data_IF_923704192882
#
_entry.id   IF_923704192882
#
_cell.length_a   1.000
_cell.length_b   1.000
_cell.length_c   1.000
_cell.angle_alpha   90.00
_cell.angle_beta   90.00
_cell.angle_gamma   90.00
#
_symmetry.space_group_name_H-M   'P 1'
#
loop_
_entity.id
_entity.type
_entity.pdbx_description
1 polymer ?
#
# COMPACT_ATOMS: atom_id res chain seq x y z
N UNK A 1 5.38 2.15 -10.55
CA UNK A 1 5.53 1.14 -9.60
C UNK A 1 6.08 2.02 -8.24
N UNK A 2 7.30 2.36 -8.30
CA UNK A 2 7.51 3.55 -7.03
C UNK A 2 6.28 3.61 -5.86
N UNK A 3 5.52 4.91 -6.34
CA UNK A 3 3.87 4.63 -6.10
C UNK A 3 3.18 3.74 -5.45
N UNK A 4 2.88 2.85 -5.85
CA UNK A 4 2.54 1.72 -5.57
C UNK A 4 3.19 0.88 -4.32
N UNK A 5 4.69 0.55 -4.51
CA UNK A 5 5.13 0.28 -3.53
C UNK A 5 5.26 1.16 -2.36
N UNK A 6 4.78 2.96 -2.50
CA UNK A 6 4.95 3.57 -1.35
C UNK A 6 3.50 3.55 -0.32
N UNK A 7 2.42 3.01 -1.93
CA UNK A 7 1.01 2.48 -1.27
C UNK A 7 1.30 1.39 -0.29
N UNK A 8 1.79 0.24 -0.63
CA UNK A 8 2.03 -0.94 0.17
C UNK A 8 2.84 -0.32 1.36
N UNK A 9 3.54 -0.26 2.02
CA UNK A 9 3.98 1.00 3.55
C UNK A 9 2.81 1.55 4.39
N UNK A 10 1.48 1.84 3.81
CA UNK A 10 0.55 2.40 4.37
C UNK A 10 -0.28 1.08 4.60
N UNK A 11 -0.32 -0.63 4.66
CA UNK A 11 -0.71 -1.44 4.54
C UNK A 11 -0.47 -1.94 5.86
N UNK A 12 -1.50 -2.13 6.26
CA UNK A 12 -1.33 -3.08 7.98
C UNK A 12 -1.03 -4.31 8.24
N UNK A 13 -1.44 -4.71 6.97
CA UNK A 13 -0.75 -6.39 6.90
C UNK A 13 0.09 -6.85 7.67
N UNK A 14 0.67 -7.64 8.33
CA UNK A 14 2.15 -7.74 9.00
C UNK A 14 2.93 -8.45 8.25
N UNK A 15 2.28 -9.19 7.27
CA UNK A 15 2.83 -10.18 6.48
C UNK A 15 3.07 -9.64 4.79
N UNK A 16 2.08 -9.25 4.63
CA UNK A 16 1.80 -9.15 3.05
C UNK A 16 1.48 -7.87 2.52
N UNK A 17 2.15 -6.46 2.59
CA UNK A 17 1.95 -5.45 2.10
C UNK A 17 1.89 -5.25 0.75
N UNK A 18 1.02 -4.97 0.23
CA UNK A 18 0.55 -5.12 -1.33
C UNK A 18 -0.36 -3.89 -1.77
N UNK A 19 0.55 -2.90 -2.32
CA UNK A 19 -0.36 -1.69 -3.46
C UNK A 19 -0.10 -1.88 -4.57
N UNK A 20 -1.17 -0.90 -5.03
CA UNK A 20 -1.66 -0.24 -6.44
C UNK A 20 -1.34 0.82 -7.07
N UNK A 21 -1.19 0.86 -8.20
CA UNK A 21 -1.81 2.33 -8.56
C UNK A 21 -2.10 2.15 -10.09
N UNK A 22 -3.18 2.93 -10.19
CA UNK A 22 -3.84 3.40 -11.75
C UNK A 22 -3.43 4.35 -12.67
N UNK A 23 -2.92 4.61 -13.73
CA UNK A 23 -2.57 5.45 -14.69
C UNK A 23 -3.64 5.53 -16.06
N UNK A 24 -3.89 6.04 -16.25
CA UNK A 24 -4.47 6.77 -17.37
C UNK A 24 -3.28 6.72 -18.34
N UNK A 25 -3.03 5.94 -19.87
CA UNK A 25 -2.12 6.05 -20.43
C UNK A 25 -2.23 7.03 -21.22
N UNK A 26 -3.35 7.80 -21.13
CA UNK A 26 -3.72 9.22 -22.53
C UNK A 26 -3.30 10.43 -21.98
N UNK A 27 -3.63 10.29 -20.56
CA UNK A 27 -3.61 11.95 -19.96
C UNK A 27 -2.28 11.79 -19.26
N UNK A 28 -1.90 10.43 -18.53
CA UNK A 28 -0.80 10.10 -18.02
C UNK A 28 -0.66 10.52 -16.03
N UNK A 29 -2.08 10.86 -16.12
CA UNK A 29 -2.85 10.96 -14.64
C UNK A 29 -2.91 9.99 -13.90
N UNK A 30 -2.45 10.19 -12.71
CA UNK A 30 -2.63 8.67 -11.43
C UNK A 30 -4.30 9.01 -11.13
N UNK A 31 -5.23 7.77 -11.27
CA UNK A 31 -6.38 7.58 -11.80
C UNK A 31 -7.27 6.85 -10.10
N UNK A 32 -6.13 6.74 -9.66
CA UNK A 32 -6.18 5.31 -8.15
C UNK A 32 -5.43 4.79 -8.18
N UNK A 33 -5.31 4.54 -6.55
CA UNK A 33 -4.27 3.93 -5.27
C UNK A 33 -5.12 3.40 -4.48
N UNK A 34 -4.54 2.38 -4.30
CA UNK A 34 -4.56 1.50 -2.83
C UNK A 34 -3.87 0.81 -2.41
N UNK A 35 -4.25 0.00 -1.19
CA UNK A 35 -3.00 -1.01 -0.83
C UNK A 35 -4.27 -1.85 0.18
N UNK A 36 -3.65 -2.94 0.18
CA UNK A 36 -4.41 -4.17 1.20
C UNK A 36 -5.08 -3.58 2.48
N UNK A 37 -6.09 -3.49 2.84
CA UNK A 37 -6.54 -3.00 3.91
C UNK A 37 -8.21 -3.80 4.60
N UNK A 38 -8.22 -3.67 6.34
CA UNK A 38 -9.74 -4.01 6.17
C UNK A 38 -10.53 -3.50 5.62
N UNK A 39 -11.96 -3.61 5.93
CA UNK A 39 -13.04 -2.65 5.00
C UNK A 39 -13.29 -2.05 6.14
N UNK A 40 -13.86 -0.59 5.15
CA UNK A 40 -14.18 0.71 6.11
C UNK A 40 -15.63 0.03 6.66
N UNK A 41 -15.85 0.50 7.91
CA UNK A 41 -16.85 0.68 9.15
C UNK A 41 -17.67 2.15 9.18
N UNK A 42 -18.16 2.43 8.99
CA UNK A 42 -19.11 3.52 9.07
C UNK A 42 -19.32 4.00 10.52
N UNK A 43 -18.93 4.78 11.44
CA UNK A 43 -18.78 5.62 12.48
C UNK A 43 -17.58 4.79 13.06
N UNK A 44 -16.82 4.45 12.67
CA UNK A 44 -15.52 3.60 13.64
C UNK A 44 -13.99 4.41 13.07
N UNK A 45 -13.66 4.45 13.47
CA UNK A 45 -12.15 4.84 13.20
C UNK A 45 -11.13 3.99 13.12
N UNK A 46 -10.94 2.78 13.66
CA UNK A 46 -10.36 1.68 13.70
C UNK A 46 -10.99 0.13 13.19
N UNK A 47 -10.73 0.00 12.03
CA UNK A 47 -11.30 -1.07 11.32
C UNK A 47 -10.65 -2.59 12.55
N UNK A 48 -9.55 -2.43 12.61
CA UNK A 48 -8.33 -3.56 13.18
C UNK A 48 -8.56 -4.14 14.40
N UNK A 49 -9.29 -3.21 14.82
CA UNK A 49 -10.13 -4.00 16.14
C UNK A 49 -11.56 -5.01 15.70
N UNK A 50 -11.86 -5.16 14.82
CA UNK A 50 -12.65 -5.80 14.04
C UNK A 50 -12.65 -6.53 13.82
N UNK A 51 -11.67 -6.83 12.47
CA UNK A 51 -11.16 -7.76 11.92
C UNK A 51 -9.87 -8.27 12.31
N UNK A 52 -9.82 -9.23 12.49
CA UNK A 52 -8.46 -9.77 12.63
C UNK A 52 -7.09 -9.78 11.44
N UNK A 53 -6.18 -9.91 11.87
CA UNK A 53 -4.95 -9.90 10.54
C UNK A 53 -4.52 -11.21 10.92
N UNK A 54 -5.20 -11.98 11.68
CA UNK A 54 -4.65 -13.95 11.51
C UNK A 54 -5.27 -14.39 10.29
N UNK A 55 -4.19 -14.85 10.35
CA UNK A 55 -4.23 -15.92 8.89
C UNK A 55 -4.62 -16.99 9.59
N UNK A 56 -5.38 -18.10 9.25
CA UNK A 56 -5.59 -19.54 9.17
C UNK A 56 -4.23 -20.39 8.35
N UNK A 57 -3.87 -20.91 10.27
CA UNK A 57 -2.71 -22.13 9.46
C UNK A 57 -3.17 -23.05 8.59
N UNK A 58 -3.10 -24.11 7.87
CA UNK A 58 -3.57 -25.02 7.27
C UNK A 58 -3.97 -25.88 8.05
N UNK A 59 -3.58 -26.77 9.18
CA UNK A 59 -4.12 -27.35 9.76
C UNK A 59 -5.05 -26.72 10.18
N UNK A 60 -5.05 -25.37 10.89
CA UNK A 60 -6.26 -24.72 11.62
C UNK A 60 -7.66 -24.64 10.37
N UNK A 61 -7.40 -24.10 9.42
CA UNK A 61 -8.37 -24.46 8.11
C UNK A 61 -9.26 -25.55 8.07
N UNK A 62 -8.65 -26.91 7.90
CA UNK A 62 -9.59 -28.10 8.66
C UNK A 62 -10.19 -28.00 9.56
N UNK A 63 -9.52 -27.90 10.67
CA UNK A 63 -10.10 -27.72 11.97
C UNK A 63 -11.38 -26.48 11.84
N UNK A 64 -11.10 -25.66 11.52
CA UNK A 64 -12.82 -24.72 11.03
C UNK A 64 -13.86 -24.74 10.56
N UNK A 65 -13.32 -25.84 9.11
CA UNK A 65 -14.23 -26.30 8.40
C UNK A 65 -14.94 -27.39 9.51
N UNK A 66 -14.57 -27.90 10.50
CA UNK A 66 -15.24 -29.04 11.00
C UNK A 66 -16.11 -28.23 11.90
N UNK A 67 -15.40 -27.12 12.76
CA UNK A 67 -16.28 -26.47 13.69
C UNK A 67 -16.88 -25.79 12.83
N UNK A 68 -17.96 -25.25 12.72
CA UNK A 68 -18.95 -24.23 12.38
C UNK A 68 -18.53 -23.03 13.36
N UNK A 69 -17.86 -22.17 13.18
CA UNK A 69 -16.96 -21.19 14.08
C UNK A 69 -17.94 -19.71 13.12
N UNK A 70 -18.89 -19.26 12.75
CA UNK A 70 -19.62 -18.56 12.22
C UNK A 70 -18.77 -17.30 12.05
N UNK A 71 -18.07 -16.68 13.62
CA UNK A 71 -18.62 -15.91 14.08
C UNK A 71 -16.66 -15.35 13.73
N UNK A 72 -15.50 -16.43 12.87
CA UNK A 72 -14.41 -16.05 12.61
C UNK A 72 -14.03 -14.94 12.11
N UNK A 73 -13.61 -13.71 12.58
CA UNK A 73 -13.40 -13.11 11.86
C UNK A 73 -11.93 -12.57 11.59
N UNK A 74 -11.43 -13.72 11.03
CA UNK A 74 -10.46 -13.89 10.36
C UNK A 74 -10.36 -13.19 9.22
N UNK A 75 -8.50 -13.05 8.86
CA UNK A 75 -8.71 -12.09 7.70
C UNK A 75 -8.46 -12.41 6.69
N UNK A 76 -8.44 -14.01 6.05
CA UNK A 76 -9.01 -13.96 4.44
C UNK A 76 -10.27 -13.34 3.87
N UNK A 77 -11.31 -13.92 4.65
CA UNK A 77 -12.71 -13.36 4.25
C UNK A 77 -13.06 -12.01 4.22
N UNK A 78 -11.85 -11.30 4.78
CA UNK A 78 -12.49 -9.50 4.81
C UNK A 78 -11.43 -8.77 3.97
N UNK A 79 -10.68 -8.99 4.19
CA UNK A 79 -9.07 -8.32 3.87
C UNK A 79 -9.30 -8.11 2.00
N UNK A 80 -9.32 -6.89 2.30
CA UNK A 80 -9.55 -6.33 0.56
C UNK A 80 -8.20 -5.91 -0.08
N UNK A 81 -8.10 -6.69 -1.50
CA UNK A 81 -6.68 -6.48 -1.98
C UNK A 81 -6.36 -4.99 -2.55
N UNK A 82 -5.12 -4.86 -3.28
CA UNK A 82 -4.79 -3.98 -2.97
C UNK A 82 -5.13 -2.98 -4.74
N UNK A 83 -5.34 -4.03 -5.34
CA UNK A 83 -5.89 -3.83 -6.83
C UNK A 83 -7.52 -3.13 -6.76
N UNK A 84 -8.10 -4.17 -5.89
CA UNK A 84 -9.57 -3.87 -6.06
C UNK A 84 -9.81 -2.42 -5.20
N UNK A 85 -8.94 -2.16 -4.02
CA UNK A 85 -8.84 -0.95 -3.22
C UNK A 85 -8.64 0.12 -4.66
N UNK A 86 -7.28 0.17 -5.27
CA UNK A 86 -7.21 1.12 -6.58
C UNK A 86 -8.08 1.32 -7.41
N UNK A 87 -9.22 0.27 -7.90
CA UNK A 87 -9.98 0.59 -9.04
C UNK A 87 -11.18 0.96 -7.77
N UNK A 88 -12.08 0.88 -6.92
CA UNK A 88 -12.75 1.37 -5.67
C UNK A 88 -12.41 3.09 -5.79
N UNK A 89 -11.17 2.97 -5.38
CA UNK A 89 -10.65 4.59 -4.68
C UNK A 89 -10.02 5.96 -6.55
N UNK A 90 -11.17 5.17 -7.46
CA UNK A 90 -10.75 5.53 -8.72
C UNK A 90 -11.64 7.19 -8.80
N UNK A 91 -10.44 8.19 -9.55
CA UNK A 91 -10.71 9.63 -9.24
C UNK A 91 -12.16 9.44 -10.96
N UNK A 92 -11.72 8.60 -11.93
CA UNK A 92 -12.39 8.53 -13.30
C UNK A 92 -13.34 7.35 -13.20
N UNK A 93 -14.59 7.63 -13.61
CA UNK A 93 -15.97 7.02 -14.03
C UNK A 93 -15.32 5.55 -15.08
N UNK A 94 -14.76 5.84 -15.62
CA UNK A 94 -13.93 4.48 -16.66
C UNK A 94 -12.84 4.34 -16.53
N UNK A 95 -12.27 3.00 -16.35
CA UNK A 95 -10.76 3.00 -16.66
C UNK A 95 -10.22 2.23 -17.89
N UNK A 96 -11.01 2.16 -19.01
CA UNK A 96 -10.75 1.81 -20.08
C UNK A 96 -9.46 2.44 -20.64
N UNK A 97 -8.90 1.72 -21.05
CA UNK A 97 -6.83 2.21 -21.75
C UNK A 97 -5.93 2.84 -20.72
N UNK A 98 -6.57 2.47 -19.55
CA UNK A 98 -5.35 2.27 -18.12
C UNK A 98 -4.28 1.39 -18.10
N UNK A 99 -3.29 1.37 -17.38
CA UNK A 99 -2.61 0.49 -16.73
C UNK A 99 -2.59 0.04 -15.13
N UNK A 100 -2.78 -0.73 -14.52
CA UNK A 100 -2.48 -0.87 -13.28
C UNK A 100 -1.12 -1.27 -12.74
N UNK A 101 -0.55 -0.75 -12.27
CA UNK A 101 0.98 -1.37 -11.67
C UNK A 101 0.62 -1.53 -9.85
N UNK A 102 0.76 -2.78 -9.41
CA UNK A 102 0.71 -3.68 -8.49
C UNK A 102 1.91 -4.46 -8.10
N UNK A 103 2.22 -4.27 -6.73
CA UNK A 103 3.34 -4.51 -6.01
C UNK A 103 3.30 -6.50 -6.11
N UNK A 104 2.36 -6.81 -6.09
CA UNK A 104 2.35 -8.17 -6.25
C UNK A 104 1.32 -8.64 -7.41
N UNK A 105 2.00 -10.29 -8.07
CA UNK A 105 1.08 -10.25 -9.25
C UNK A 105 -0.30 -10.80 -9.05
N UNK A 106 -1.48 -10.29 -9.46
CA UNK A 106 -3.04 -10.15 -9.55
C UNK A 106 -3.58 -11.91 -9.12
N UNK A 107 -4.54 -11.93 -8.16
CA UNK A 107 -4.85 -13.64 -8.20
C UNK A 107 -6.44 -13.22 -8.95
N UNK A 108 -7.10 -14.51 -8.66
CA UNK A 108 -7.98 -14.91 -9.56
C UNK A 108 -8.94 -13.70 -8.95
N UNK A 109 -9.75 -13.06 -8.29
CA UNK A 109 -10.13 -12.11 -7.37
C UNK A 109 -9.97 -10.66 -8.26
N UNK A 110 -8.51 -10.27 -8.12
CA UNK A 110 -7.89 -9.49 -8.93
C UNK A 110 -8.04 -8.94 -9.81
N UNK A 111 -7.65 -10.18 -10.63
CA UNK A 111 -8.29 -10.36 -12.19
C UNK A 111 -9.11 -9.98 -12.84
N UNK A 112 -10.50 -10.59 -11.82
CA UNK A 112 -12.25 -10.27 -12.47
C UNK A 112 -12.32 -9.02 -12.21
N UNK A 113 -11.92 -8.63 -11.12
CA UNK A 113 -11.87 -6.63 -10.67
C UNK A 113 -11.18 -5.85 -11.87
N UNK A 114 -9.87 -6.29 -12.27
CA UNK A 114 -9.74 -5.75 -13.10
C UNK A 114 -9.95 -5.86 -14.65
N UNK A 115 -10.47 -6.80 -14.68
CA UNK A 115 -11.34 -7.03 -16.11
C UNK A 115 -12.42 -5.83 -16.28
N UNK A 116 -13.51 -6.39 -14.84
CA UNK A 116 -14.35 -5.65 -14.87
C UNK A 116 -14.45 -3.99 -14.99
N UNK A 117 -13.29 -3.45 -14.55
CA UNK A 117 -13.37 -2.40 -14.91
C UNK A 117 -12.27 -1.47 -15.83
N UNK A 118 -12.38 -2.67 -17.03
CA UNK A 118 -11.55 -2.25 -18.41
C UNK A 118 -10.46 -2.04 -18.87
N UNK A 119 -9.53 -2.28 -17.47
CA UNK A 119 -8.20 -2.15 -17.53
C UNK A 119 -7.06 -2.72 -18.60
N UNK A 120 -6.26 -2.02 -19.29
CA UNK A 120 -5.88 -3.06 -20.65
C UNK A 120 -4.20 -3.82 -20.16
N UNK A 121 -3.52 -3.14 -19.34
CA UNK A 121 -2.23 -3.49 -18.49
C UNK A 121 -1.96 -3.94 -17.59
N UNK A 122 -1.86 -4.89 -17.13
CA UNK A 122 -1.15 -5.13 -15.41
C UNK A 122 0.06 -5.41 -15.22
N UNK A 123 1.29 -3.86 -14.71
CA UNK A 123 2.02 -4.39 -14.58
C UNK A 123 3.00 -4.78 -13.39
N UNK A 124 3.57 -5.36 -12.52
CA UNK A 124 3.44 -6.00 -11.47
C UNK A 124 5.06 -6.15 -11.50
N UNK A 125 5.74 -6.31 -9.87
CA UNK A 125 7.34 -5.98 -9.88
C UNK A 125 7.68 -7.30 -8.86
N UNK A 126 6.70 -8.16 -7.90
CA UNK A 126 6.73 -9.19 -7.30
C UNK A 126 7.83 -9.04 -6.01
N UNK A 127 7.95 -7.97 -5.57
CA UNK A 127 8.40 -7.00 -4.25
C UNK A 127 7.85 -7.95 -3.05
N UNK A 128 6.75 -8.35 -2.91
CA UNK A 128 6.38 -8.80 -2.02
C UNK A 128 6.12 -10.59 -1.48
N UNK A 129 6.25 -11.43 -2.74
CA UNK A 129 6.65 -12.01 -2.88
C UNK A 129 7.60 -13.23 -3.79
N UNK A 130 7.94 -14.25 -3.19
CA UNK A 130 9.45 -15.25 -4.14
C UNK A 130 8.42 -15.71 -5.73
N UNK A 131 9.40 -15.56 -6.66
CA UNK A 131 8.50 -16.86 -7.92
C UNK A 131 8.07 -17.94 -7.45
N UNK A 132 7.97 -18.31 -6.55
CA UNK A 132 7.06 -20.00 -6.37
C UNK A 132 5.69 -19.77 -6.18
N UNK A 133 5.22 -18.28 -5.71
CA UNK A 133 3.97 -17.82 -5.49
C UNK A 133 2.92 -17.67 -7.13
N UNK A 134 4.29 -17.43 -8.47
CA UNK A 134 3.21 -17.59 -9.49
C UNK A 134 3.00 -19.35 -10.51
N UNK A 135 3.52 -20.07 -9.59
CA UNK A 135 3.18 -21.91 -10.07
C UNK A 135 1.35 -22.02 -8.95
N UNK A 136 0.90 -21.04 -8.22
CA UNK A 136 -0.14 -21.23 -7.46
C UNK A 136 -1.29 -20.88 -8.43
N UNK A 137 -2.38 -22.02 -8.16
CA UNK A 137 -3.65 -22.21 -9.30
C UNK A 137 -4.53 -21.17 -9.29
N UNK A 138 -4.39 -20.21 -8.39
CA UNK A 138 -5.20 -18.66 -8.89
C UNK A 138 -4.69 -18.17 -9.41
N UNK A 139 -3.55 -17.98 -9.35
CA UNK A 139 -2.47 -16.92 -10.59
C UNK A 139 -2.53 -17.65 -12.04
N UNK A 140 -2.98 -18.82 -12.27
CA UNK A 140 -2.91 -19.67 -13.34
C UNK A 140 -4.15 -19.54 -14.06
N UNK A 141 -4.93 -18.89 -12.72
CA UNK A 141 -6.44 -18.92 -13.11
C UNK A 141 -6.60 -17.47 -13.92
N UNK A 142 -5.89 -16.58 -12.77
CA UNK A 142 -5.95 -15.06 -13.09
C UNK A 142 -5.43 -14.66 -14.64
N UNK A 143 -4.08 -15.31 -15.23
CA UNK A 143 -3.55 -15.52 -16.80
C UNK A 143 -4.44 -15.81 -17.60
N UNK A 144 -5.47 -16.77 -17.14
CA UNK A 144 -6.28 -17.15 -18.01
C UNK A 144 -7.58 -16.10 -18.88
N UNK A 145 -7.71 -15.69 -17.56
CA UNK A 145 -9.06 -14.43 -17.61
C UNK A 145 -8.04 -12.82 -18.24
N UNK A 146 -6.86 -12.83 -18.11
CA UNK A 146 -5.93 -11.86 -18.87
C UNK A 146 -6.00 -12.61 -20.35
N UNK A 147 -5.37 -13.56 -20.75
CA UNK A 147 -5.29 -14.10 -21.86
C UNK A 147 -7.06 -13.99 -22.44
N UNK A 148 -7.82 -14.08 -22.01
CA UNK A 148 -9.03 -14.38 -22.53
C UNK A 148 -9.68 -13.06 -22.90
N UNK A 149 -9.42 -11.92 -22.17
CA UNK A 149 -10.02 -10.39 -22.02
C UNK A 149 -8.61 -9.88 -22.68
N UNK A 150 -7.29 -10.56 -23.42
CA UNK A 150 -6.52 -9.58 -24.30
C UNK A 150 -6.42 -8.20 -23.12
N UNK A 151 -5.87 -8.88 -21.90
CA UNK A 151 -5.16 -7.87 -21.04
C UNK A 151 -3.89 -8.47 -20.70
N UNK A 152 -2.74 -7.36 -21.33
CA UNK A 152 -1.25 -7.14 -21.13
C UNK A 152 -0.78 -7.59 -19.86
N UNK A 153 0.13 -8.37 -19.75
CA UNK A 153 0.82 -8.09 -18.26
C UNK A 153 2.41 -8.68 -18.57
N UNK A 154 2.76 -7.88 -17.63
CA UNK A 154 4.30 -7.26 -17.49
C UNK A 154 5.15 -7.47 -16.22
N UNK A 155 6.06 -7.62 -16.31
CA UNK A 155 6.68 -7.96 -15.26
C UNK A 155 8.11 -6.72 -15.40
N UNK A 156 7.49 -6.29 -14.28
CA UNK A 156 8.80 -5.00 -13.88
C UNK A 156 9.56 -4.99 -12.84
N UNK A 157 10.66 -5.27 -13.00
CA UNK A 157 11.90 -5.27 -11.52
C UNK A 157 12.07 -4.41 -10.86
N UNK A 158 12.20 -3.87 -10.28
CA UNK A 158 12.34 -3.27 -9.39
C UNK A 158 14.24 -2.88 -8.98
N UNK A 159 14.91 -1.93 -8.72
CA UNK A 159 15.72 -2.33 -7.74
C UNK A 159 15.27 -2.04 -6.63
N UNK A 160 16.07 -3.23 -5.32
CA UNK A 160 15.29 -2.63 -4.13
C UNK A 160 16.77 -2.61 -3.63
N UNK A 161 17.65 -1.47 -3.83
CA UNK A 161 18.97 -1.09 -3.40
C UNK A 161 18.59 0.25 -2.77
N UNK A 162 17.73 0.76 -3.00
CA UNK A 162 17.52 2.22 -2.25
C UNK A 162 15.93 2.94 -2.58
N UNK A 163 15.80 3.97 -1.63
CA UNK A 163 14.60 4.49 -1.31
C UNK A 163 12.78 3.35 -1.29
N UNK A 164 12.07 3.84 -1.64
CA UNK A 164 10.94 3.31 -1.11
C UNK A 164 11.09 1.16 -1.00
N UNK A 165 11.47 1.14 -2.41
CA UNK A 165 11.21 -0.34 -2.33
C UNK A 165 12.05 -1.26 -1.92
N UNK A 166 13.22 -0.93 -1.41
CA UNK A 166 14.22 -1.02 -0.44
C UNK A 166 13.49 -1.00 0.60
N UNK A 167 12.71 -0.11 1.60
CA UNK A 167 11.67 -0.07 2.83
C UNK A 167 11.07 -0.71 2.55
N UNK A 168 10.28 -1.25 1.77
CA UNK A 168 9.29 -2.45 1.16
C UNK A 168 9.31 -3.52 1.99
N UNK A 169 11.04 -4.22 1.06
CA UNK A 169 11.82 -5.06 0.84
C UNK A 169 12.26 -5.65 2.27
N UNK A 170 12.92 -5.00 3.34
CA UNK A 170 13.50 -4.57 4.19
C UNK A 170 12.10 -4.70 5.31
N UNK A 171 10.93 -4.76 5.19
CA UNK A 171 10.02 -4.64 6.17
C UNK A 171 9.08 -5.74 5.53
N UNK A 172 9.48 -6.67 5.04
CA UNK A 172 8.87 -8.24 4.23
C UNK A 172 9.74 -9.06 5.05
N UNK A 173 11.32 -8.58 4.55
CA UNK A 173 12.47 -9.68 5.12
C UNK A 173 12.02 -9.60 6.52
N UNK A 174 12.40 -8.17 7.60
CA UNK A 174 11.85 -8.67 9.49
C UNK A 174 10.87 -9.44 9.46
N UNK A 175 9.45 -9.19 8.65
CA UNK A 175 8.25 -10.43 8.93
C UNK A 175 8.11 -11.59 8.66
N UNK A 176 9.23 -12.34 7.75
CA UNK A 176 9.50 -13.76 7.33
C UNK A 176 10.02 -13.97 8.62
N UNK A 177 11.43 -13.40 8.70
CA UNK A 177 12.31 -13.64 10.07
C UNK A 177 11.59 -13.96 11.46
N UNK A 178 10.47 -12.97 11.93
CA UNK A 178 9.91 -13.00 12.82
C UNK A 178 9.03 -14.73 12.35
N UNK A 179 8.26 -14.96 11.52
CA UNK A 179 7.50 -16.19 11.38
C UNK A 179 8.56 -17.06 11.35
N UNK A 180 9.86 -17.15 10.52
CA UNK A 180 10.80 -18.07 10.66
C UNK A 180 11.35 -18.69 12.32
N UNK A 181 11.41 -17.57 13.23
CA UNK A 181 11.59 -17.70 14.38
C UNK A 181 10.51 -17.82 15.38
N UNK A 182 9.18 -17.95 14.94
CA UNK A 182 8.19 -18.74 15.63
C UNK A 182 7.88 -20.33 14.96
N UNK A 183 8.61 -20.41 14.11
CA UNK A 183 8.14 -21.92 13.84
C UNK A 183 8.92 -22.62 13.75
N UNK A 184 10.48 -22.07 14.17
CA UNK A 184 11.60 -23.11 15.00
C UNK A 184 11.18 -22.84 16.42
N UNK A 185 10.48 -22.17 17.37
CA UNK A 185 10.23 -22.21 18.75
C UNK A 185 9.13 -23.49 18.84
N UNK A 186 8.03 -23.53 17.88
CA UNK A 186 7.16 -24.55 17.57
C UNK A 186 7.42 -25.94 17.76
N UNK A 187 8.08 -26.28 16.50
CA UNK A 187 9.01 -27.04 16.62
C UNK A 187 10.00 -27.98 17.55
N UNK A 188 10.78 -26.93 17.67
CA UNK A 188 11.35 -27.36 19.40
C UNK A 188 10.35 -27.31 20.57
N UNK A 189 9.29 -27.33 20.58
CA UNK A 189 8.30 -27.31 21.82
C UNK A 189 7.79 -29.04 21.47
N UNK A 190 7.28 -28.90 20.09
CA UNK A 190 7.14 -30.56 19.71
C UNK A 190 7.98 -31.42 20.06
N UNK A 191 8.88 -31.23 19.50
CA UNK A 191 9.94 -32.29 19.50
C UNK A 191 10.39 -32.46 21.29
N UNK A 192 10.38 -31.41 21.98
CA UNK A 192 10.41 -31.85 23.44
C UNK A 192 9.20 -32.63 23.97
N UNK A 193 7.74 -32.47 23.36
CA UNK A 193 6.95 -33.33 23.65
C UNK A 193 6.93 -34.93 23.28
N UNK A 194 7.77 -34.57 22.22
CA UNK A 194 8.14 -36.01 21.89
C UNK A 194 9.20 -37.07 22.44
N UNK A 195 9.93 -36.45 22.90
CA UNK A 195 11.07 -36.80 23.42
C UNK A 195 10.60 -37.25 25.15
N UNK A 196 9.91 -36.47 25.55
CA UNK A 196 9.22 -37.07 26.57
C UNK A 196 8.08 -38.03 26.83
N UNK A 197 7.42 -37.88 26.12
CA UNK A 197 6.79 -39.35 25.09
C UNK A 197 7.22 -40.13 25.24
N UNK A 198 8.67 -40.21 24.44
CA UNK A 198 9.42 -41.67 24.25
C UNK A 198 10.38 -42.06 25.28
N UNK A 199 10.43 -41.07 26.38
CA UNK A 199 10.95 -41.63 28.17
C UNK A 199 10.42 -42.69 28.91
N UNK A 200 8.98 -42.47 28.71
CA UNK A 200 7.93 -43.14 29.32
C UNK A 200 7.69 -44.79 28.92
N UNK A 201 7.86 -45.12 27.61
CA UNK A 201 7.96 -46.49 27.24
C UNK A 201 9.10 -47.50 27.83
N UNK A 202 9.61 -47.34 28.78
CA UNK A 202 10.73 -47.86 29.55
C UNK A 202 10.95 -49.10 30.54
N UNK A 203 9.74 -49.34 30.81
CA UNK A 203 9.59 -50.19 31.89
C UNK A 203 8.43 -51.64 31.82
N UNK A 204 8.72 -52.60 32.13
CA UNK A 204 7.74 -53.94 31.86
C UNK A 204 6.62 -53.68 32.96
N UNK A 205 5.34 -53.56 32.68
CA UNK A 205 4.54 -53.84 33.50
C UNK A 205 4.07 -55.58 33.87
N UNK A 206 4.30 -55.44 35.49
CA UNK A 206 3.41 -56.83 35.85
C UNK A 206 1.70 -56.50 36.00
N UNK A 207 1.47 -57.64 35.51
CA UNK A 207 -0.02 -57.97 35.12
C UNK A 207 -0.48 -57.18 35.82
N UNK A 208 -1.90 -56.68 36.51
CA UNK A 208 -2.28 -56.71 38.16
C UNK A 208 -3.85 -55.03 38.08
N UNK A 209 -4.68 -55.01 37.91
CA UNK A 209 -5.58 -54.08 37.74
C UNK A 209 -5.74 -52.91 37.05
N UNK A 210 -7.43 -52.45 36.68
CA UNK A 210 -7.77 -52.06 35.89
C UNK A 210 -7.43 -50.46 36.11
N UNK A 211 -6.57 -49.69 35.48
CA UNK A 211 -6.56 -48.33 35.39
C UNK A 211 -7.58 -47.32 35.02
N UNK A 212 -8.12 -46.40 35.84
CA UNK A 212 -8.95 -45.34 35.35
C UNK A 212 -8.05 -44.88 34.29
N UNK A 213 -8.55 -44.03 33.26
CA UNK A 213 -7.89 -43.29 32.28
C UNK A 213 -7.70 -41.99 33.41
N UNK A 214 -6.40 -41.81 33.44
CA UNK A 214 -5.74 -40.52 34.29
C UNK A 214 -4.81 -40.06 32.96
N UNK A 215 -5.82 -38.60 32.36
CA UNK A 215 -5.09 -37.79 31.38
C UNK A 215 -4.24 -37.61 31.86
N UNK A 216 -2.85 -37.50 31.23
CA UNK A 216 -1.93 -36.98 31.90
C UNK A 216 -1.93 -35.56 31.55
N UNK A 217 -2.25 -34.90 33.05
CA UNK A 217 -2.37 -33.09 32.47
C UNK A 217 -0.85 -32.63 31.79
N UNK A 218 -1.12 -31.62 31.11
CA UNK A 218 -0.26 -30.92 31.19
C UNK A 218 0.96 -30.01 32.19
N UNK A 219 2.10 -30.46 32.24
CA UNK A 219 2.80 -29.53 33.18
C UNK A 219 2.99 -28.21 33.28
N UNK A 220 2.85 -27.76 34.30
CA UNK A 220 2.47 -26.11 34.52
C UNK A 220 3.71 -24.97 33.91
N UNK A 221 4.93 -26.15 33.66
CA UNK A 221 5.89 -25.93 33.04
C UNK A 221 5.64 -25.34 30.96
N UNK A 222 5.24 -26.95 30.34
CA UNK A 222 4.31 -26.67 29.59
C UNK A 222 3.45 -25.56 29.18
N UNK A 223 2.09 -25.75 30.28
CA UNK A 223 1.13 -24.77 30.09
C UNK A 223 2.05 -23.52 29.91
N UNK A 224 2.75 -22.93 30.17
CA UNK A 224 3.35 -21.18 30.48
C UNK A 224 4.08 -21.45 28.85
N UNK A 225 5.00 -22.18 28.68
CA UNK A 225 5.42 -22.05 27.30
C UNK A 225 4.44 -21.74 26.30
N UNK A 226 3.55 -22.96 26.09
CA UNK A 226 2.32 -22.80 25.07
C UNK A 226 1.35 -21.16 25.24
N UNK A 227 1.10 -20.95 26.13
CA UNK A 227 0.33 -19.69 26.65
C UNK A 227 1.57 -18.27 26.53
N UNK A 228 3.19 -18.81 26.53
CA UNK A 228 4.06 -17.84 25.71
C UNK A 228 3.86 -17.52 24.19
N UNK A 229 3.84 -18.60 23.47
CA UNK A 229 4.19 -18.97 21.99
C UNK A 229 2.38 -18.60 21.47
N UNK A 230 1.41 -18.96 22.35
CA UNK A 230 0.30 -18.13 21.83
C UNK A 230 0.09 -16.72 22.16
N UNK A 231 0.97 -15.91 22.92
CA UNK A 231 0.45 -14.42 22.87
C UNK A 231 1.43 -14.07 22.08
N UNK A 232 2.90 -14.77 21.74
CA UNK A 232 3.61 -14.36 20.82
C UNK A 232 3.16 -14.63 19.17
N UNK A 233 2.59 -15.51 18.85
CA UNK A 233 1.45 -15.88 17.84
C UNK A 233 0.54 -14.84 17.75
N UNK A 234 -0.09 -13.51 18.59
CA UNK A 234 -0.88 -13.02 18.31
C UNK A 234 -0.19 -11.91 18.58
N UNK A 235 0.86 -11.65 18.88
CA UNK A 235 1.44 -10.43 18.67
C UNK A 235 2.46 -10.13 17.04
N UNK A 236 3.03 -11.40 16.65
CA UNK A 236 2.87 -11.39 15.07
C UNK A 236 1.96 -11.05 14.22
N UNK A 237 0.10 -11.21 14.46
CA UNK A 237 -0.76 -11.21 13.68
C UNK A 237 -1.35 -9.84 13.86
N UNK A 238 -0.78 -9.32 14.86
CA UNK A 238 -1.01 -7.71 15.31
C UNK A 238 -1.29 -6.98 13.81
N UNK A 239 -1.82 -5.95 13.89
CA UNK A 239 -1.77 -4.81 13.04
C UNK A 239 -0.15 -4.35 12.61
N UNK A 240 0.40 -4.26 11.67
CA UNK A 240 1.82 -3.67 11.07
C UNK A 240 1.50 -1.88 11.97
N UNK A 241 2.19 -1.64 13.12
CA UNK A 241 2.11 -0.61 13.93
C UNK A 241 3.36 0.36 13.35
N UNK A 242 4.13 0.19 12.66
CA UNK A 242 5.14 0.93 11.89
C UNK A 242 4.60 1.41 10.36
N UNK A 243 3.65 1.28 10.13
CA UNK A 243 2.81 1.90 9.23
C UNK A 243 3.31 3.46 8.47
N UNK A 244 3.37 3.67 7.12
CA UNK A 244 3.94 5.08 7.42
C UNK A 244 2.56 5.92 7.41
N UNK A 245 2.70 7.32 8.03
CA UNK A 245 1.31 8.10 8.21
C UNK A 245 0.85 8.62 6.93
N UNK A 246 -0.50 9.38 6.95
CA UNK A 246 -0.84 9.76 5.73
C UNK A 246 0.16 11.20 5.54
N UNK A 247 0.31 12.01 6.12
CA UNK A 247 1.26 12.92 5.83
C UNK A 247 2.31 12.62 4.79
N UNK A 248 3.21 11.37 5.82
CA UNK A 248 4.49 10.80 4.60
C UNK A 248 3.58 10.12 3.61
N UNK A 249 2.58 9.51 3.42
CA UNK A 249 2.26 8.71 2.11
C UNK A 249 1.64 10.03 1.19
N UNK A 250 1.32 10.91 1.17
CA UNK A 250 0.92 11.57 0.07
C UNK A 250 1.63 12.75 -0.35
N UNK A 251 2.69 13.41 1.10
CA UNK A 251 3.95 13.59 0.46
C UNK A 251 4.54 13.33 -0.09
N UNK A 252 4.89 11.64 -0.01
CA UNK A 252 5.52 10.73 -0.39
C UNK A 252 5.35 11.01 -2.23
N UNK A 253 4.28 10.23 -2.77
CA UNK A 253 3.31 10.93 -3.63
C UNK A 253 3.85 11.74 -4.36
N UNK A 254 3.76 12.68 -3.54
CA UNK A 254 3.79 14.27 -4.21
C UNK A 254 5.66 14.23 -4.99
N UNK A 255 6.78 14.35 -3.93
CA UNK A 255 7.65 13.80 -3.83
C UNK A 255 8.14 12.66 -4.86
N UNK A 256 7.50 11.20 -5.22
CA UNK A 256 7.53 10.48 -6.30
C UNK A 256 7.55 10.96 -7.33
N UNK A 257 6.47 11.64 -7.58
CA UNK A 257 5.99 12.82 -9.12
C UNK A 257 7.11 13.51 -9.38
N UNK A 258 7.70 13.79 -8.87
CA UNK A 258 8.55 15.40 -9.08
C UNK A 258 9.73 14.31 -10.51
N UNK A 259 9.51 12.66 -11.01
CA UNK A 259 10.52 12.16 -11.46
C UNK A 259 9.89 11.23 -12.85
N UNK A 260 8.89 12.51 -13.84
CA UNK A 260 8.13 12.15 -14.77
C UNK A 260 9.15 12.64 -15.95
N UNK A 261 8.86 11.51 -17.34
CA UNK A 261 9.48 12.13 -18.74
C UNK A 261 8.80 13.51 -18.88
N UNK A 262 10.12 14.04 -19.39
CA UNK A 262 9.73 15.50 -20.23
C UNK A 262 9.47 16.76 -19.40
N UNK A 263 10.93 16.29 -18.53
CA UNK A 263 11.53 17.69 -18.00
C UNK A 263 12.53 18.55 -18.20
N UNK A 264 12.04 19.71 -18.25
CA UNK A 264 12.84 20.75 -18.25
C UNK A 264 14.07 20.77 -17.40
N UNK A 265 13.83 20.40 -16.11
CA UNK A 265 14.85 20.71 -15.05
C UNK A 265 15.96 19.28 -15.49
N UNK A 266 17.30 20.16 -15.26
CA UNK A 266 18.58 19.48 -15.43
C UNK A 266 18.82 18.63 -14.18
N UNK A 267 18.38 18.63 -13.08
CA UNK A 267 18.03 18.01 -12.08
C UNK A 267 16.56 17.63 -11.28
N UNK A 268 16.40 16.28 -10.99
CA UNK A 268 14.82 15.88 -10.48
C UNK A 268 14.84 16.51 -9.25
N UNK A 269 15.90 17.01 -8.43
CA UNK A 269 15.20 17.85 -7.28
C UNK A 269 15.03 19.00 -7.39
N UNK A 270 15.33 19.79 -8.39
CA UNK A 270 14.15 21.11 -8.62
C UNK A 270 12.52 20.86 -9.21
N UNK A 271 12.53 19.70 -9.79
CA UNK A 271 10.70 19.85 -10.31
C UNK A 271 9.69 19.54 -8.94
N UNK A 272 8.97 20.08 -9.13
CA UNK A 272 7.89 20.12 -8.16
C UNK A 272 6.83 18.73 -8.10
N UNK A 273 5.62 18.37 -7.36
CA UNK A 273 5.09 17.62 -7.53
C UNK A 273 4.20 17.61 -6.72
N UNK A 274 2.95 17.23 -6.92
CA UNK A 274 1.67 17.89 -6.26
C UNK A 274 0.86 16.64 -6.35
N UNK A 275 0.09 16.23 -5.18
CA UNK A 275 -0.76 15.46 -4.42
C UNK A 275 -2.19 16.26 -3.83
N UNK A 276 -3.31 15.83 -4.53
CA UNK A 276 -4.47 16.55 -3.97
C UNK A 276 -4.95 15.16 -3.02
N UNK A 277 -5.89 15.43 -1.87
CA UNK A 277 -6.73 14.39 -1.28
C UNK A 277 -7.85 14.85 -0.85
N UNK A 278 -8.75 14.18 -1.11
CA UNK A 278 -9.91 14.26 -0.62
C UNK A 278 -10.00 14.16 1.37
N UNK A 279 -10.91 14.71 1.83
CA UNK A 279 -11.27 14.37 3.62
C UNK A 279 -11.01 13.06 4.01
N UNK A 280 -11.74 12.05 2.55
CA UNK A 280 -11.74 10.56 2.90
C UNK A 280 -10.35 9.97 2.94
N UNK A 281 -9.15 10.57 3.03
CA UNK A 281 -7.73 10.20 2.58
C UNK A 281 -7.71 9.36 1.26
N UNK A 282 -8.10 9.84 -0.04
CA UNK A 282 -8.94 9.22 -1.16
C UNK A 282 -7.60 10.46 -2.16
N UNK A 283 -6.82 9.61 -2.89
CA UNK A 283 -5.63 10.27 -3.86
C UNK A 283 -6.44 11.04 -4.86
N UNK A 284 -6.72 12.19 -5.07
CA UNK A 284 -7.92 12.55 -6.10
C UNK A 284 -7.44 13.07 -8.10
N UNK A 285 -5.38 13.71 -7.13
CA UNK A 285 -4.89 13.81 -8.70
C UNK A 285 -3.64 13.95 -8.03
N UNK A 286 -2.92 13.67 -9.01
CA UNK A 286 -1.27 14.06 -8.71
C UNK A 286 -0.76 14.92 -9.97
N UNK A 287 0.25 15.89 -9.57
CA UNK A 287 0.83 16.86 -10.85
C UNK A 287 2.20 16.79 -10.43
N UNK A 288 2.89 16.64 -11.76
CA UNK A 288 4.51 17.21 -11.57
C UNK A 288 4.38 18.46 -12.60
N UNK A 289 6.08 19.19 -12.38
CA UNK A 289 6.19 20.30 -13.18
C UNK A 289 7.06 19.52 -14.22
N UNK A 290 6.73 19.91 -15.66
CA UNK A 290 7.41 19.83 -16.86
C UNK A 290 5.92 20.50 -17.92
N UNK A 291 6.92 20.17 -19.19
CA UNK A 291 6.41 20.98 -20.13
C UNK A 291 4.67 20.42 -20.42
N UNK A 292 4.05 21.47 -21.06
CA UNK A 292 2.61 20.91 -21.62
C UNK A 292 2.99 19.28 -22.14
N UNK A 293 1.85 18.51 -22.17
CA UNK A 293 1.42 17.08 -22.93
C UNK A 293 1.62 17.12 -24.19
N UNK A 294 1.09 17.66 -25.02
CA UNK A 294 0.84 18.32 -26.40
C UNK A 294 1.77 19.07 -27.13
N UNK A 295 2.63 19.48 -26.36
CA UNK A 295 4.28 20.53 -26.96
C UNK A 295 5.43 19.10 -27.29
N UNK A 296 5.76 19.65 -28.66
CA UNK A 296 6.90 19.00 -28.96
C UNK A 296 8.01 19.36 -28.64
N UNK A 297 8.65 18.31 -27.55
CA UNK A 297 10.25 18.73 -26.66
C UNK A 297 11.76 19.51 -27.93
N UNK A 298 11.30 19.29 -28.77
CA UNK A 298 11.87 19.89 -30.09
C UNK A 298 11.49 21.33 -30.45
N UNK A 299 10.96 21.61 -29.96
CA UNK A 299 10.48 23.10 -30.81
C UNK A 299 10.51 24.04 -29.38
N UNK A 300 10.95 23.36 -28.41
CA UNK A 300 10.86 24.25 -26.65
C UNK A 300 12.39 23.82 -27.01
N UNK A 301 13.34 23.29 -27.32
CA UNK A 301 15.01 23.08 -27.02
C UNK A 301 15.23 24.81 -27.99
N UNK A 302 15.16 25.05 -29.05
CA UNK A 302 14.82 26.19 -29.76
C UNK A 302 14.69 27.94 -28.86
N UNK A 303 14.31 27.25 -28.34
CA UNK A 303 13.86 28.73 -27.44
C UNK A 303 15.38 29.17 -26.47
N UNK A 304 14.97 30.93 -25.87
CA UNK A 304 15.95 30.75 -25.25
C UNK A 304 15.65 31.03 -23.95
N UNK A 305 14.13 31.54 -23.72
CA UNK A 305 13.38 31.00 -22.28
C UNK A 305 12.50 30.01 -22.47
N UNK A 306 13.08 28.19 -22.00
CA UNK A 306 12.58 27.09 -21.81
C UNK A 306 11.42 27.34 -20.64
N UNK A 307 11.91 28.27 -19.48
CA UNK A 307 10.93 27.74 -18.32
C UNK A 307 9.54 28.80 -18.57
N UNK A 308 9.31 29.70 -19.53
CA UNK A 308 8.18 30.60 -19.60
C UNK A 308 7.24 29.06 -19.89
N UNK A 309 7.24 28.09 -20.40
CA UNK A 309 6.66 26.70 -21.14
C UNK A 309 6.33 25.66 -19.92
N UNK A 310 6.47 26.08 -18.59
CA UNK A 310 6.74 25.12 -17.76
C UNK A 310 5.37 25.08 -17.08
N UNK A 311 4.77 23.97 -17.15
CA UNK A 311 3.64 23.93 -16.41
C UNK A 311 3.82 23.62 -14.98
N UNK A 312 2.97 24.12 -14.17
CA UNK A 312 3.53 24.01 -12.50
C UNK A 312 2.73 22.61 -12.09
N UNK A 313 3.41 21.69 -11.04
CA UNK A 313 2.44 20.81 -10.39
C UNK A 313 1.13 21.04 -9.97
N UNK A 314 1.24 21.77 -9.27
CA UNK A 314 -0.22 22.34 -8.55
C UNK A 314 -1.42 22.67 -9.62
N UNK A 315 -0.79 23.13 -11.03
CA UNK A 315 -1.80 23.44 -11.86
C UNK A 315 -2.13 22.13 -13.12
N UNK A 316 -1.24 21.68 -13.06
CA UNK A 316 -1.87 19.85 -13.39
C UNK A 316 -2.80 18.85 -12.71
N UNK A 317 -2.13 19.40 -11.27
CA UNK A 317 -3.36 18.49 -10.55
C UNK A 317 -4.14 18.75 -10.45
N UNK A 318 -4.19 20.21 -10.23
CA UNK A 318 -5.81 20.79 -10.55
C UNK A 318 -6.99 20.86 -11.84
N UNK A 319 -6.34 21.20 -12.94
CA UNK A 319 -6.79 21.03 -14.31
C UNK A 319 -7.30 19.29 -15.01
N UNK A 320 -6.19 18.57 -14.46
CA UNK A 320 -6.31 17.45 -15.42
C UNK A 320 -6.66 16.34 -14.05
N UNK A 321 -7.49 16.95 -13.07
CA UNK A 321 -7.84 16.22 -11.81
C UNK A 321 -9.54 15.95 -12.29
N UNK A 322 -10.16 15.58 -10.98
CA UNK A 322 -11.73 15.95 -10.82
C UNK A 322 -12.26 17.00 -10.05
N UNK A 323 -13.30 17.02 -9.59
CA UNK A 323 -13.22 18.35 -8.79
C UNK A 323 -12.99 18.04 -7.29
N UNK A 324 -11.84 19.05 -7.14
CA UNK A 324 -10.73 19.09 -5.53
C UNK A 324 -11.12 19.84 -4.65
N UNK A 325 -12.81 20.57 -4.49
CA UNK A 325 -13.58 21.10 -3.25
C UNK A 325 -13.20 20.80 -2.18
N UNK A 326 -12.85 21.35 -0.86
CA UNK A 326 -12.32 20.90 0.18
C UNK A 326 -11.28 19.92 0.39
N UNK A 327 -10.39 19.68 -0.87
CA UNK A 327 -9.24 18.58 -0.44
C UNK A 327 -8.51 19.39 -0.15
N UNK A 328 -7.39 18.76 0.57
CA UNK A 328 -5.66 18.84 1.07
C UNK A 328 -4.82 18.75 -0.28
N UNK A 329 -4.16 19.91 -0.64
CA UNK A 329 -2.71 20.01 -1.12
C UNK A 329 -1.61 19.56 -0.48
N UNK A 330 -0.85 18.02 -1.00
CA UNK A 330 0.79 17.81 -0.58
C UNK A 330 1.52 18.73 -1.98
N UNK A 331 2.45 19.14 -1.95
CA UNK A 331 3.23 20.45 -3.22
C UNK A 331 4.44 20.26 -2.21
N UNK A 332 5.56 20.00 -2.99
CA UNK A 332 6.60 19.83 -2.67
C UNK A 332 7.54 21.22 -2.61
N UNK A 333 6.78 22.01 -3.29
CA UNK A 333 7.20 23.53 -3.13
C UNK A 333 6.11 24.54 -2.99
N UNK A 334 6.65 25.67 -1.84
CA UNK A 334 5.54 26.77 -1.76
C UNK A 334 4.65 27.25 -3.35
N UNK A 335 3.74 27.25 -3.08
CA UNK A 335 2.88 27.64 -4.72
C UNK A 335 3.53 28.56 -4.61
N UNK A 336 3.74 28.76 -6.23
CA UNK A 336 3.73 30.65 -6.78
C UNK A 336 2.79 31.47 -6.75
N UNK A 337 2.46 32.94 -6.80
CA UNK A 337 1.51 33.54 -7.09
C UNK A 337 0.14 33.47 -7.93
N UNK A 338 0.61 32.78 -8.85
CA UNK A 338 -0.36 32.07 -10.19
C UNK A 338 -1.10 30.95 -9.62
N UNK A 339 -0.52 29.83 -8.95
CA UNK A 339 -0.60 28.45 -8.40
C UNK A 339 -1.75 28.94 -7.05
N UNK A 340 -1.26 30.04 -6.63
CA UNK A 340 -2.14 30.04 -5.23
C UNK A 340 -3.96 30.60 -5.64
N UNK A 341 -3.66 31.58 -6.83
CA UNK A 341 -4.55 31.77 -7.47
C UNK A 341 -5.66 30.74 -7.59
N UNK A 342 -4.96 29.48 -8.35
CA UNK A 342 -5.87 28.48 -8.82
C UNK A 342 -5.95 27.65 -7.43
N UNK A 343 -5.80 27.16 -6.56
CA UNK A 343 -5.62 26.50 -5.46
C UNK A 343 -6.80 27.11 -4.48
N UNK A 344 -7.24 28.46 -4.77
CA UNK A 344 -8.22 29.70 -3.88
C UNK A 344 -9.42 29.10 -4.55
N UNK A 345 -9.60 29.02 -6.36
CA UNK A 345 -10.73 29.39 -6.77
C UNK A 345 -10.87 27.72 -6.98
N UNK A 346 -10.13 26.73 -7.04
CA UNK A 346 -10.97 25.68 -7.20
C UNK A 346 -11.22 24.55 -5.80
N UNK A 347 -10.63 26.21 -4.54
CA UNK A 347 -11.94 25.52 -3.43
C UNK A 347 -11.02 24.44 -2.61
N UNK A 348 -9.91 24.46 -3.09
CA UNK A 348 -8.78 23.62 -2.14
C UNK A 348 -8.71 24.55 -0.51
N UNK A 349 -9.20 23.51 0.79
CA UNK A 349 -9.07 23.98 1.95
C UNK A 349 -7.70 23.73 2.44
N UNK A 350 -6.70 23.01 2.04
CA UNK A 350 -5.65 23.02 2.81
C UNK A 350 -4.42 22.83 2.20
N UNK A 351 -2.88 23.48 2.67
CA UNK A 351 -2.00 23.28 1.87
C UNK A 351 -0.80 22.57 2.64
N UNK A 352 0.01 21.89 2.39
CA UNK A 352 1.13 21.14 2.99
C UNK A 352 2.00 21.07 2.20
N UNK A 353 3.63 21.52 2.65
CA UNK A 353 4.28 22.01 1.79
C UNK A 353 5.46 21.22 2.32
N UNK A 354 6.83 21.05 1.20
CA UNK A 354 7.99 20.73 1.84
C UNK A 354 9.10 21.46 1.74
N UNK A 355 9.51 22.12 0.23
CA UNK A 355 10.52 23.60 0.81
C UNK A 355 9.70 24.41 0.42
N UNK A 356 10.15 25.58 1.39
CA UNK A 356 9.86 27.34 1.53
C UNK A 356 10.03 27.91 -0.12
N UNK A 357 9.76 28.31 -1.10
CA UNK A 357 10.09 28.87 -1.92
C UNK A 357 8.92 30.10 -2.17
N UNK A 358 8.27 30.29 -0.92
CA UNK A 358 6.97 31.43 -1.76
C UNK A 358 7.03 33.03 -1.59
N UNK A 359 7.04 33.29 -2.66
CA UNK A 359 6.50 35.13 -2.96
C UNK A 359 5.89 35.44 -2.05
N UNK A 360 5.82 36.71 -1.54
CA UNK A 360 4.82 37.63 -0.77
C UNK A 360 3.41 37.88 -1.03
N UNK A 361 3.58 37.81 -2.14
CA UNK A 361 1.80 37.69 -2.81
C UNK A 361 1.26 36.80 -2.86
N UNK A 362 1.92 35.60 -3.15
CA UNK A 362 1.37 34.27 -2.86
C UNK A 362 0.42 33.77 -1.27
N UNK A 363 1.65 34.38 0.10
CA UNK A 363 1.15 34.24 1.26
C UNK A 363 -0.01 35.22 1.08
N UNK A 364 0.66 36.63 0.39
CA UNK A 364 -0.75 37.11 1.05
C UNK A 364 -2.41 36.41 0.45
N UNK A 365 -2.21 35.77 -0.64
CA UNK A 365 -3.26 35.49 -1.51
C UNK A 365 -4.09 34.42 -0.65
N UNK A 366 -3.22 33.49 -0.48
CA UNK A 366 -3.31 31.86 0.77
C UNK A 366 -3.77 32.29 2.13
N UNK A 367 -2.97 33.71 2.62
CA UNK A 367 -3.63 33.72 4.20
C UNK A 367 -4.60 34.43 3.54
N UNK A 368 -5.16 35.43 3.14
CA UNK A 368 -6.71 36.15 3.21
C UNK A 368 -7.68 35.10 2.62
N UNK A 369 -6.94 34.04 1.80
CA UNK A 369 -8.64 33.48 1.74
C UNK A 369 -8.59 31.96 2.01
N UNK A 370 -8.11 31.53 2.01
CA UNK A 370 -7.45 29.93 3.29
C UNK A 370 -8.17 30.43 4.77
N UNK A 371 -8.66 30.44 5.32
CA UNK A 371 -9.32 31.26 6.51
C UNK A 371 -9.22 30.24 7.25
N UNK A 372 -9.52 30.58 8.85
CA UNK A 372 -9.00 29.52 10.17
C UNK A 372 -9.50 28.16 9.55
N UNK A 373 -10.13 27.57 8.81
CA UNK A 373 -10.63 26.27 8.95
C UNK A 373 -9.22 25.28 7.88
N UNK A 374 -8.18 26.24 7.49
CA UNK A 374 -7.36 26.27 6.16
C UNK A 374 -6.38 26.66 6.88
N UNK A 375 -5.34 25.36 6.73
CA UNK A 375 -3.81 25.86 7.26
C UNK A 375 -2.57 25.57 5.68
N UNK A 376 -1.82 26.55 6.16
CA UNK A 376 -0.67 26.37 5.02
C UNK A 376 0.63 25.78 6.06
N UNK A 377 0.91 24.42 5.54
CA UNK A 377 2.03 23.73 7.02
C UNK A 377 3.05 23.72 6.43
N UNK A 378 3.98 23.99 6.79
CA UNK A 378 5.38 23.15 6.43
C UNK A 378 5.79 22.34 7.60
N UNK A 379 6.00 21.23 6.59
CA UNK A 379 6.25 19.52 7.42
C UNK A 379 7.47 19.20 6.88
N UNK A 380 8.55 18.06 7.18
CA UNK A 380 9.47 17.40 7.06
C UNK A 380 10.78 18.06 6.38
N UNK A 381 11.50 17.61 7.79
CA UNK A 381 12.94 17.71 7.42
C UNK A 381 13.76 16.52 6.76
N UNK A 382 12.94 15.37 6.54
CA UNK A 382 13.46 13.99 6.48
C UNK A 382 12.33 13.18 5.89
N UNK A 383 11.76 13.53 4.72
CA UNK A 383 10.88 12.43 3.97
C UNK A 383 12.05 10.94 3.79
N UNK A 384 11.83 10.18 3.99
CA UNK A 384 12.95 8.90 3.85
C UNK A 384 13.15 8.29 2.82
N UNK A 385 12.28 9.14 1.53
CA UNK A 385 11.81 8.14 0.22
C UNK A 385 12.70 9.41 -0.72
N UNK A 386 13.40 10.20 -0.54
CA UNK A 386 14.47 11.39 -1.71
C UNK A 386 15.44 10.39 -2.54
#
# INVERSE_FOLDING_TARGET
MKIACLAALRSKDPSTPVGACIVDTKSYQIVGIGYNSMPSVKGRSNNDKIFSWKGLSENASQKLKEKKDKDSKLKYPFVVHAAVNAITNRTKDKLDGCTIYVTLKPDEDCARAIQLAGIKEVVYCMVTRKEEREKESDIKTAETFFGANTIETRKLPISNKDGVAKKLNDRIEEAKELHRKQHLKQQGVEQERETKQGESEGEPKQEGEPEESEQEGETEQQKTKQKEAEKEFDDINMPYKNAITWEEFFMGIAILSRKKPRQYDRKPEDAVGACIVSPSNQVMAVGYSGYPEDMKLQDILQEEDQRGYIAHAEYKAIIGGPIVRGCTLYVTSYPCNVCAKLIVQSGISEIVYDKDAGDINARKILRCCLTRECEVRKEFKEILYK
#
